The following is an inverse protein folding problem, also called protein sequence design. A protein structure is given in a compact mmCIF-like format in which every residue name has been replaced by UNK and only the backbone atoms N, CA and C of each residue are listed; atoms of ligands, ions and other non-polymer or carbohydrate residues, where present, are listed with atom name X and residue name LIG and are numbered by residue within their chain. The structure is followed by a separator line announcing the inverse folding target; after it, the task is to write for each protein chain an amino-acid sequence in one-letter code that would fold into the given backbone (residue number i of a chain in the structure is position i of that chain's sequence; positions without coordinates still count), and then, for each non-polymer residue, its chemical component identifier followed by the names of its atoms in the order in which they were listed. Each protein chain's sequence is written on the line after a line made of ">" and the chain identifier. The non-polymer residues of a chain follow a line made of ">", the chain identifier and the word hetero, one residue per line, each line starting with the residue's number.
data_IF_849788836867
#
_entry.id   IF_849788836867
#
_cell.length_a   1.000
_cell.length_b   1.000
_cell.length_c   1.000
_cell.angle_alpha   90.00
_cell.angle_beta   90.00
_cell.angle_gamma   90.00
#
_symmetry.space_group_name_H-M   'P 1'
#
loop_
_entity.id
_entity.type
_entity.pdbx_description
1 polymer ?
#
# COMPACT_ATOMS: atom_id res chain seq x y z
N UNK A 1 20.17 6.73 -3.95
CA UNK A 1 19.38 5.84 -5.08
C UNK A 1 17.71 6.12 -5.53
N UNK A 2 18.07 6.71 -7.26
CA UNK A 2 16.26 6.96 -7.49
C UNK A 2 15.64 5.53 -7.18
N UNK A 3 14.35 5.69 -7.47
CA UNK A 3 13.59 4.69 -7.73
C UNK A 3 13.98 4.21 -9.08
N UNK A 4 14.16 4.88 -9.75
CA UNK A 4 14.41 4.23 -11.17
C UNK A 4 15.51 3.49 -11.44
N UNK A 5 16.85 3.92 -10.49
CA UNK A 5 17.97 2.95 -10.05
C UNK A 5 17.64 1.23 -9.62
N UNK A 6 16.83 1.72 -8.66
CA UNK A 6 16.54 0.36 -7.86
C UNK A 6 15.56 -0.67 -8.40
N UNK A 7 14.97 -0.04 -9.67
CA UNK A 7 13.93 -0.75 -10.40
C UNK A 7 14.89 -1.74 -11.56
N UNK A 8 15.67 -0.65 -12.08
CA UNK A 8 17.03 -1.77 -12.90
C UNK A 8 17.70 -2.43 -12.28
N UNK A 9 17.77 -2.58 -10.79
CA UNK A 9 18.73 -3.49 -9.83
C UNK A 9 17.67 -4.86 -9.93
N UNK A 10 16.29 -4.48 -10.01
CA UNK A 10 15.67 -5.61 -9.69
C UNK A 10 15.55 -6.88 -11.31
N UNK A 11 15.29 -5.97 -11.91
CA UNK A 11 14.49 -6.03 -13.36
C UNK A 11 16.17 -6.99 -13.49
N UNK A 12 17.23 -6.55 -13.47
CA UNK A 12 18.46 -7.38 -13.64
C UNK A 12 18.88 -8.71 -12.97
N UNK A 13 17.81 -8.93 -11.66
CA UNK A 13 18.43 -9.95 -11.05
C UNK A 13 19.14 -10.11 -9.81
N UNK A 14 19.58 -8.86 -9.69
CA UNK A 14 20.02 -8.37 -8.46
C UNK A 14 19.58 -9.12 -7.04
N UNK A 15 20.37 -10.13 -6.72
CA UNK A 15 19.44 -10.19 -5.28
C UNK A 15 19.81 -9.54 -3.95
N UNK A 16 19.32 -8.85 -3.59
CA UNK A 16 19.15 -7.92 -2.06
C UNK A 16 18.67 -8.65 -1.13
N UNK A 17 19.54 -8.14 0.11
CA UNK A 17 19.82 -9.29 1.21
C UNK A 17 18.49 -8.90 1.80
N UNK A 18 17.38 -10.02 2.20
CA UNK A 18 16.01 -9.81 2.60
C UNK A 18 16.42 -9.63 4.00
N UNK A 19 15.63 -8.00 4.49
CA UNK A 19 15.86 -8.10 6.03
C UNK A 19 14.39 -8.59 6.62
N UNK A 20 14.54 -10.04 7.00
CA UNK A 20 13.28 -10.31 7.81
C UNK A 20 13.34 -9.57 9.07
N UNK A 21 12.53 -8.75 9.30
CA UNK A 21 12.26 -8.17 10.32
C UNK A 21 10.69 -8.26 10.37
N UNK A 22 10.44 -8.25 12.01
CA UNK A 22 9.20 -8.65 12.66
C UNK A 22 8.03 -6.74 12.07
N UNK A 23 7.65 -7.22 11.45
CA UNK A 23 6.46 -5.76 11.60
C UNK A 23 5.66 -5.87 12.75
N UNK A 24 6.08 -4.97 14.31
CA UNK A 24 5.15 -5.11 15.37
C UNK A 24 4.19 -4.50 15.21
N UNK A 25 3.18 -4.95 15.17
CA UNK A 25 2.15 -4.33 14.89
C UNK A 25 1.29 -4.12 15.94
N UNK A 26 1.79 -3.58 17.24
CA UNK A 26 1.39 -3.09 18.29
C UNK A 26 1.49 -1.69 18.53
N UNK A 27 2.01 -1.23 17.51
CA UNK A 27 1.82 0.36 17.34
C UNK A 27 1.45 0.58 16.57
N UNK A 28 0.44 -0.25 15.53
CA UNK A 28 -0.27 0.38 14.09
C UNK A 28 -1.70 0.52 14.82
N UNK A 29 -1.22 2.21 14.79
CA UNK A 29 -2.23 3.71 15.36
C UNK A 29 -3.59 3.09 14.05
N UNK A 30 -2.90 3.74 12.37
CA UNK A 30 -3.41 3.36 12.02
C UNK A 30 -4.68 2.94 11.32
N UNK A 31 -5.59 3.40 11.11
CA UNK A 31 -7.16 2.29 10.54
C UNK A 31 -7.85 3.06 9.06
N UNK A 32 -7.90 1.80 8.36
CA UNK A 32 -8.65 2.31 7.06
C UNK A 32 -10.12 1.69 7.43
N UNK A 33 -11.58 2.76 7.05
CA UNK A 33 -12.02 2.36 6.92
C UNK A 33 -12.81 2.29 5.17
N UNK A 34 -13.67 1.12 5.19
CA UNK A 34 -14.01 1.06 3.66
C UNK A 34 -15.78 1.36 3.83
N UNK A 35 -16.36 2.15 3.18
CA UNK A 35 -17.78 1.77 2.72
C UNK A 35 -17.88 1.57 1.28
N UNK A 36 -18.83 0.93 1.35
CA UNK A 36 -19.51 0.15 0.24
C UNK A 36 -20.70 0.94 -0.21
N UNK A 37 -20.97 2.02 -1.17
CA UNK A 37 -21.78 2.05 -1.65
C UNK A 37 -22.50 1.44 -2.93
N UNK A 38 -21.75 0.73 -3.51
CA UNK A 38 -22.64 0.21 -4.89
C UNK A 38 -21.70 -1.40 -4.98
N UNK A 39 -21.90 -2.01 -6.16
CA UNK A 39 -21.07 -3.28 -6.50
C UNK A 39 -19.48 -2.81 -7.15
N UNK A 40 -19.44 -1.69 -7.83
CA UNK A 40 -18.24 -0.69 -8.07
C UNK A 40 -17.53 0.32 -7.64
N UNK A 41 -18.41 1.07 -6.41
CA UNK A 41 -18.10 1.82 -5.70
C UNK A 41 -17.96 2.00 -4.56
N UNK A 42 -16.78 2.46 -4.40
CA UNK A 42 -16.50 2.61 -2.77
C UNK A 42 -15.26 3.44 -2.17
N UNK A 43 -15.62 4.09 -1.00
CA UNK A 43 -14.70 5.29 -0.01
C UNK A 43 -14.21 4.76 0.94
N UNK A 44 -13.08 4.64 0.78
CA UNK A 44 -11.73 4.47 1.92
C UNK A 44 -11.44 5.69 2.67
N UNK A 45 -11.64 5.68 3.59
CA UNK A 45 -10.90 6.63 5.22
C UNK A 45 -10.40 6.37 5.86
N UNK A 46 -9.49 7.00 5.70
CA UNK A 46 -7.54 6.43 7.11
C UNK A 46 -7.95 7.53 7.70
N UNK A 47 -7.37 7.39 9.27
CA UNK A 47 -7.19 7.96 10.50
C UNK A 47 -6.58 9.32 10.31
N UNK A 48 -5.58 9.47 9.25
CA UNK A 48 -4.51 10.56 9.05
C UNK A 48 -4.82 11.68 8.07
N UNK A 49 -6.71 11.60 8.08
CA UNK A 49 -7.30 12.96 6.85
C UNK A 49 -7.55 12.70 5.60
N UNK A 50 -6.52 11.27 5.29
CA UNK A 50 -6.87 11.04 3.90
C UNK A 50 -8.35 9.89 3.33
N UNK A 51 -8.88 10.81 2.34
CA UNK A 51 -10.32 9.98 2.15
C UNK A 51 -9.89 9.31 0.13
N UNK A 52 -9.99 8.36 -0.15
CA UNK A 52 -10.04 7.68 -1.19
C UNK A 52 -11.21 7.41 -2.04
N UNK A 53 -11.89 7.43 -3.32
CA UNK A 53 -12.79 7.42 -4.26
C UNK A 53 -12.18 6.65 -4.81
N UNK A 54 -12.89 4.73 -5.00
CA UNK A 54 -12.97 4.00 -5.57
C UNK A 54 -13.69 3.14 -6.39
N UNK A 55 -13.17 3.64 -7.97
CA UNK A 55 -14.19 2.22 -8.93
C UNK A 55 -13.80 1.42 -9.39
N UNK A 56 -14.70 -0.08 -9.69
CA UNK A 56 -13.67 -1.00 -9.67
C UNK A 56 -13.89 -0.74 -11.91
N UNK A 57 -12.36 -1.40 -12.04
CA UNK A 57 -12.70 -1.22 -13.72
C UNK A 57 -12.98 -2.90 -13.73
N UNK A 58 -13.73 -3.11 -14.85
CA UNK A 58 -13.85 -4.75 -15.47
C UNK A 58 -12.98 -5.15 -16.21
#
# INVERSE_FOLDING_TARGET
>A
LSPNQFIQQIESGKRFIAADFRINSTERKGWLDITYLDDDLRIGRGNEGSVFVLTKVA
#
